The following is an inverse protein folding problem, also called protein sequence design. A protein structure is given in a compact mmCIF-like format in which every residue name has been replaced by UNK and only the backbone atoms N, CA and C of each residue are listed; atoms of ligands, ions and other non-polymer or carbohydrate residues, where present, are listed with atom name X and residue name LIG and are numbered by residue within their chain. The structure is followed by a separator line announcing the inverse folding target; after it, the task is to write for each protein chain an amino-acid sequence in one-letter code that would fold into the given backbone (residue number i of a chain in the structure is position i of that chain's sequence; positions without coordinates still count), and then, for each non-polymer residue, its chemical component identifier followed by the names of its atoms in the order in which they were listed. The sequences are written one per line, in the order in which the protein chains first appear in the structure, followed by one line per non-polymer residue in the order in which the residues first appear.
data_IF_927286224186
#
_entry.id   IF_927286224186
#
_cell.length_a   1.000
_cell.length_b   1.000
_cell.length_c   1.000
_cell.angle_alpha   90.00
_cell.angle_beta   90.00
_cell.angle_gamma   90.00
#
_symmetry.space_group_name_H-M   'P 1'
#
loop_
_entity.id
_entity.type
_entity.pdbx_description
1 polymer ?
#
# COMPACT_ATOMS: atom_id res chain seq x y z
N UNK A 1 -32.71 -23.69 29.96
CA UNK A 1 -32.65 -21.93 30.20
C UNK A 1 -31.02 -22.08 30.26
N UNK A 2 -29.79 -22.01 29.33
CA UNK A 2 -28.43 -21.73 29.72
C UNK A 2 -28.14 -20.26 29.78
N UNK A 3 -27.67 -19.96 31.34
CA UNK A 3 -26.93 -18.57 31.97
C UNK A 3 -25.59 -18.56 31.20
N UNK A 4 -25.61 -17.45 30.30
CA UNK A 4 -24.22 -16.83 30.26
C UNK A 4 -23.64 -15.54 30.81
N UNK A 5 -23.40 -15.85 32.43
CA UNK A 5 -22.51 -15.33 32.98
C UNK A 5 -20.88 -15.20 31.92
N UNK A 6 -20.51 -14.36 30.78
CA UNK A 6 -19.11 -14.47 30.86
C UNK A 6 -19.21 -12.62 30.69
N UNK A 7 -18.37 -12.12 31.93
CA UNK A 7 -18.02 -10.82 31.35
C UNK A 7 -16.13 -11.03 30.40
N UNK A 8 -16.73 -10.79 29.37
CA UNK A 8 -16.09 -10.50 27.85
C UNK A 8 -15.98 -9.71 27.63
N UNK A 9 -15.07 -8.69 27.78
CA UNK A 9 -14.54 -7.46 27.10
C UNK A 9 -14.73 -7.65 25.54
N UNK A 10 -15.33 -7.65 24.54
CA UNK A 10 -15.23 -7.82 23.68
C UNK A 10 -15.17 -6.20 22.90
N UNK A 11 -14.10 -5.69 22.27
CA UNK A 11 -13.70 -4.74 21.93
C UNK A 11 -13.82 -4.82 20.10
N UNK A 12 -15.16 -4.12 20.30
CA UNK A 12 -15.35 -3.74 18.82
C UNK A 12 -14.99 -2.41 17.79
N UNK A 13 -14.53 -2.93 16.39
CA UNK A 13 -14.22 -1.77 15.79
C UNK A 13 -15.60 -0.69 15.52
N UNK A 14 -15.22 0.35 15.49
CA UNK A 14 -16.44 1.78 15.44
C UNK A 14 -16.70 1.57 14.16
N UNK A 15 -17.79 1.92 13.62
CA UNK A 15 -17.95 1.68 12.28
C UNK A 15 -17.79 3.85 12.18
N UNK A 16 -16.80 3.39 10.56
CA UNK A 16 -16.94 5.14 10.25
C UNK A 16 -17.49 5.74 9.24
N UNK A 17 -18.34 6.56 9.40
CA UNK A 17 -18.83 6.86 8.06
C UNK A 17 -18.24 7.22 7.11
N UNK A 18 -19.13 7.31 5.44
CA UNK A 18 -18.29 6.80 4.03
C UNK A 18 -17.51 8.59 4.06
N UNK A 19 -17.81 9.57 4.47
CA UNK A 19 -17.02 10.85 4.19
C UNK A 19 -15.84 10.65 5.34
N UNK A 20 -15.60 10.23 6.76
CA UNK A 20 -14.57 9.78 7.16
C UNK A 20 -13.59 8.47 6.80
N UNK A 21 -14.02 7.54 6.23
CA UNK A 21 -13.52 7.18 5.27
C UNK A 21 -12.79 7.63 4.25
N UNK A 22 -13.41 8.41 3.58
CA UNK A 22 -13.10 8.97 2.64
C UNK A 22 -11.88 10.35 2.64
N UNK A 23 -12.04 11.16 4.04
CA UNK A 23 -10.99 11.80 4.40
C UNK A 23 -9.90 10.68 4.86
N UNK A 24 -10.10 10.07 5.81
CA UNK A 24 -9.02 8.89 6.09
C UNK A 24 -8.11 8.00 4.80
N UNK A 25 -8.94 7.67 3.98
CA UNK A 25 -8.57 6.74 2.67
C UNK A 25 -7.96 8.08 1.86
N UNK A 26 -7.98 9.14 2.12
CA UNK A 26 -7.13 10.42 1.22
C UNK A 26 -5.64 9.49 1.09
N UNK A 27 -4.88 9.63 -0.09
CA UNK A 27 -4.22 8.77 -0.33
C UNK A 27 -3.02 9.20 0.02
N UNK A 28 -2.39 10.33 1.41
CA UNK A 28 -1.82 10.71 2.19
C UNK A 28 -1.63 10.19 3.15
N UNK A 29 -2.21 9.64 4.00
CA UNK A 29 -3.00 8.64 5.14
C UNK A 29 -2.16 7.01 4.59
N UNK A 30 -2.75 6.61 3.14
CA UNK A 30 -2.64 5.60 2.68
C UNK A 30 -0.84 5.80 2.60
N UNK A 31 -0.43 7.34 2.53
CA UNK A 31 0.95 6.40 1.66
C UNK A 31 1.90 6.63 2.93
N UNK A 32 1.70 7.32 3.97
CA UNK A 32 2.13 7.69 4.86
C UNK A 32 2.23 5.83 5.73
N UNK A 33 1.14 5.26 6.02
CA UNK A 33 1.53 3.68 6.38
C UNK A 33 2.14 3.09 5.32
N UNK A 34 1.87 2.68 4.29
CA UNK A 34 2.95 2.16 3.15
C UNK A 34 4.14 2.85 3.15
N UNK A 35 4.60 3.77 3.77
CA UNK A 35 5.73 4.34 3.78
C UNK A 35 6.94 3.67 5.24
N UNK A 36 5.68 3.17 6.37
CA UNK A 36 5.88 2.58 7.63
C UNK A 36 5.98 1.01 7.24
N UNK A 37 5.33 0.31 6.72
CA UNK A 37 5.80 -0.67 6.41
C UNK A 37 7.01 -1.02 5.46
N UNK A 38 7.52 -0.15 4.69
CA UNK A 38 8.49 0.07 4.00
C UNK A 38 9.84 0.12 4.92
N UNK A 39 9.64 0.64 5.79
CA UNK A 39 10.46 1.01 7.03
C UNK A 39 10.31 -0.51 7.66
N UNK A 40 9.41 -0.82 8.05
CA UNK A 40 9.70 -2.13 8.71
C UNK A 40 10.43 -3.34 8.11
N UNK A 41 10.14 -3.40 6.62
CA UNK A 41 10.62 -4.46 5.84
C UNK A 41 12.40 -4.22 5.96
N UNK A 42 12.74 -3.11 6.27
CA UNK A 42 14.18 -2.86 5.96
C UNK A 42 14.99 -3.13 7.03
N UNK A 43 13.96 -2.51 8.50
CA UNK A 43 14.55 -2.26 9.75
C UNK A 43 14.44 -3.76 10.15
N UNK A 44 13.50 -4.78 9.60
CA UNK A 44 13.40 -6.09 10.59
C UNK A 44 14.49 -7.32 10.76
N UNK A 45 15.27 -7.36 12.12
CA UNK A 45 15.98 -8.04 12.26
C UNK A 45 16.12 -9.16 12.11
N UNK A 46 14.86 -10.03 11.99
CA UNK A 46 14.03 -11.02 12.02
C UNK A 46 13.89 -11.75 10.42
N UNK A 47 14.40 -11.15 9.66
CA UNK A 47 14.40 -11.62 7.86
C UNK A 47 16.12 -11.58 7.91
N UNK A 48 16.07 -12.77 7.04
CA UNK A 48 17.64 -12.68 6.45
C UNK A 48 17.73 -12.21 4.89
N UNK A 49 18.62 -11.35 4.59
CA UNK A 49 19.06 -10.92 3.69
C UNK A 49 18.13 -10.76 2.37
N UNK A 50 18.49 -12.43 1.64
CA UNK A 50 17.78 -12.90 0.81
C UNK A 50 15.94 -12.69 0.99
N UNK A 51 15.47 -12.55 1.97
CA UNK A 51 13.90 -12.44 2.19
C UNK A 51 13.57 -10.80 2.07
N UNK A 52 14.80 -9.93 2.65
CA UNK A 52 14.44 -8.24 2.87
C UNK A 52 14.80 -8.47 1.12
N UNK A 53 15.29 -8.75 0.52
CA UNK A 53 15.39 -8.77 -1.03
C UNK A 53 14.50 -8.76 -1.64
N UNK A 54 13.79 -10.08 -1.58
CA UNK A 54 12.07 -10.16 -1.93
C UNK A 54 11.26 -9.33 -1.92
N UNK A 55 11.24 -9.66 -0.87
CA UNK A 55 9.84 -8.37 -0.23
C UNK A 55 10.15 -6.64 -0.60
N UNK A 56 11.20 -6.67 -0.16
CA UNK A 56 11.89 -4.77 -1.20
C UNK A 56 11.33 -5.07 -2.21
N UNK A 57 11.75 -6.10 -3.31
CA UNK A 57 11.40 -6.13 -4.87
C UNK A 57 10.18 -6.23 -5.25
N UNK A 58 9.13 -7.08 -4.25
CA UNK A 58 7.87 -7.15 -4.00
C UNK A 58 7.09 -5.88 -4.09
N UNK A 59 7.61 -5.47 -3.00
CA UNK A 59 7.21 -3.78 -2.51
C UNK A 59 7.46 -2.87 -3.17
N UNK A 60 8.35 -2.55 -4.15
CA UNK A 60 8.38 -1.60 -5.13
C UNK A 60 7.33 -2.07 -6.67
N UNK A 61 7.46 -3.25 -6.51
CA UNK A 61 6.16 -3.59 -7.82
C UNK A 61 5.46 -2.69 -7.24
N UNK A 62 4.79 -3.75 -5.90
CA UNK A 62 3.26 -3.23 -5.78
C UNK A 62 2.82 -1.91 -5.44
N UNK A 63 4.09 -0.90 -4.98
CA UNK A 63 3.79 0.71 -4.54
C UNK A 63 5.16 1.40 -4.97
N UNK A 64 5.14 1.07 -6.61
CA UNK A 64 6.14 2.25 -6.81
C UNK A 64 6.79 3.52 -6.64
N UNK A 65 5.40 3.99 -6.46
CA UNK A 65 5.77 5.88 -5.73
C UNK A 65 6.32 5.90 -4.77
N UNK A 66 5.81 5.24 -3.69
CA UNK A 66 5.86 4.97 -2.09
C UNK A 66 7.49 4.93 -1.78
N UNK A 67 8.69 3.74 -2.68
CA UNK A 67 9.71 3.15 -2.88
C UNK A 67 9.80 4.46 -3.73
N UNK A 68 9.99 4.99 -4.67
CA UNK A 68 10.58 6.10 -5.00
C UNK A 68 10.51 7.30 -4.21
N UNK A 69 9.61 8.00 -3.73
CA UNK A 69 9.70 8.95 -2.69
C UNK A 69 10.61 8.45 -1.36
N UNK A 70 11.10 7.29 -0.86
CA UNK A 70 12.04 6.91 -0.07
C UNK A 70 13.01 6.88 -0.47
N UNK A 71 13.39 6.82 -1.89
CA UNK A 71 14.87 6.49 -2.25
C UNK A 71 15.36 7.18 -3.21
N UNK A 72 14.18 7.94 -4.10
CA UNK A 72 14.84 8.65 -5.50
C UNK A 72 15.10 10.45 -5.03
N UNK A 73 15.20 10.13 -3.92
CA UNK A 73 16.35 12.08 -3.46
C UNK A 73 17.75 11.86 -3.25
N UNK A 74 18.11 10.91 -3.25
CA UNK A 74 19.75 10.53 -3.68
C UNK A 74 20.29 11.10 -4.84
N UNK A 75 20.17 12.72 -5.20
CA UNK A 75 21.44 13.17 -6.02
C UNK A 75 22.97 12.20 -5.80
N UNK A 76 22.77 11.50 -6.75
CA UNK A 76 23.68 10.77 -7.79
C UNK A 76 25.45 11.99 -6.87
N UNK A 77 25.77 11.53 -5.70
CA UNK A 77 27.37 11.68 -5.37
C UNK A 77 28.15 10.80 -4.40
N UNK A 78 28.74 10.28 -4.68
CA UNK A 78 29.39 8.72 -3.98
C UNK A 78 28.43 7.53 -3.58
N UNK A 79 29.62 6.02 -4.99
CA UNK A 79 29.54 5.26 -5.07
C UNK A 79 29.77 4.10 -3.96
N UNK A 80 28.98 3.28 -3.84
CA UNK A 80 30.16 1.70 -4.74
C UNK A 80 28.68 0.79 -5.77
N UNK A 81 28.89 0.98 -6.35
CA UNK A 81 28.44 0.59 -7.85
C UNK A 81 27.61 -1.18 -6.65
N UNK A 82 26.41 -1.26 -6.49
CA UNK A 82 26.05 -2.82 -6.87
C UNK A 82 25.47 -3.23 -8.08
N UNK A 83 26.24 -3.78 -9.20
CA UNK A 83 26.37 -4.49 -10.32
C UNK A 83 25.19 -5.91 -10.26
N UNK A 84 24.20 -5.52 -11.35
CA UNK A 84 22.61 -6.24 -11.31
C UNK A 84 21.63 -5.79 -11.32
N UNK A 85 21.15 -4.78 -11.48
CA UNK A 85 19.29 -4.83 -12.06
C UNK A 85 19.57 -3.94 -13.50
N UNK A 86 18.82 -4.84 -14.45
CA UNK A 86 19.02 -4.24 -15.30
C UNK A 86 18.42 -3.27 -15.71
N UNK A 87 18.69 -2.23 -15.98
CA UNK A 87 17.64 -0.56 -16.14
C UNK A 87 16.86 -1.11 -17.32
N UNK A 88 15.61 -1.08 -16.81
CA UNK A 88 14.82 -1.00 -17.80
C UNK A 88 13.97 0.43 -18.13
N UNK A 89 14.51 1.04 -19.50
CA UNK A 89 14.35 2.48 -19.47
C UNK A 89 13.11 2.98 -19.69
N UNK A 90 12.41 3.46 -19.55
CA UNK A 90 11.48 4.51 -19.51
C UNK A 90 10.65 4.42 -21.03
N UNK A 91 9.10 4.80 -21.00
CA UNK A 91 8.31 5.59 -21.94
C UNK A 91 7.25 4.93 -22.04
N UNK A 92 5.39 5.16 -21.10
CA UNK A 92 5.04 6.67 -21.44
C UNK A 92 3.80 6.66 -20.25
N UNK A 93 4.05 7.79 -19.39
CA UNK A 93 2.52 7.92 -18.89
C UNK A 93 2.31 9.48 -19.65
N UNK A 94 1.11 9.10 -20.62
CA UNK A 94 0.34 9.71 -21.01
C UNK A 94 -0.87 9.48 -19.92
N UNK A 95 -1.02 11.04 -19.53
CA UNK A 95 -2.30 11.48 -18.23
C UNK A 95 -3.21 12.08 -19.31
N UNK A 96 -4.17 11.17 -19.91
CA UNK A 96 -5.12 11.76 -20.38
C UNK A 96 -6.69 12.07 -19.66
N UNK A 97 -6.43 12.98 -18.80
CA UNK A 97 -7.72 13.37 -18.42
C UNK A 97 -8.66 13.82 -19.14
N UNK A 98 -9.51 12.77 -19.75
CA UNK A 98 -11.36 13.01 -19.92
C UNK A 98 -11.98 12.76 -19.00
N UNK A 99 -13.24 13.21 -18.89
CA UNK A 99 -14.84 12.76 -18.13
C UNK A 99 -15.17 12.48 -19.24
N UNK A 100 -15.94 11.10 -18.99
CA UNK A 100 -16.89 10.87 -19.81
C UNK A 100 -18.37 9.98 -19.16
N UNK A 101 -18.89 9.60 -18.39
CA UNK A 101 -20.03 9.38 -18.33
C UNK A 101 -20.33 7.89 -18.51
N UNK A 102 -21.28 7.56 -17.84
CA UNK A 102 -22.24 5.94 -17.83
C UNK A 102 -21.24 4.80 -17.72
N UNK A 103 -21.52 4.04 -16.74
CA UNK A 103 -21.75 2.63 -17.01
C UNK A 103 -23.19 2.42 -15.83
N UNK A 104 -24.21 2.40 -16.63
CA UNK A 104 -25.23 2.01 -16.13
C UNK A 104 -25.68 0.34 -15.27
N UNK A 105 -26.03 0.67 -13.64
CA UNK A 105 -26.94 -0.60 -13.43
C UNK A 105 -26.61 -2.20 -14.06
N UNK A 106 -26.52 -3.07 -13.22
CA UNK A 106 -27.01 -4.15 -13.12
C UNK A 106 -26.65 -4.95 -11.74
N UNK A 107 -26.74 -5.03 -10.78
CA UNK A 107 -26.36 -5.48 -9.23
C UNK A 107 -27.86 -6.30 -8.61
N UNK A 108 -28.59 -6.53 -9.28
CA UNK A 108 -29.94 -7.17 -8.34
C UNK A 108 -30.03 -8.54 -8.86
N UNK A 109 -29.64 -9.45 -8.18
CA UNK A 109 -29.93 -10.76 -8.13
C UNK A 109 -28.66 -11.56 -7.80
N UNK A 110 -29.15 -11.94 -6.38
CA UNK A 110 -28.48 -12.90 -5.26
C UNK A 110 -29.09 -12.39 -4.30
N UNK A 111 -30.48 -12.78 -3.63
CA UNK A 111 -31.22 -13.17 -2.64
C UNK A 111 -32.36 -13.58 -3.25
N UNK A 112 -32.82 -15.05 -3.63
CA UNK A 112 -33.85 -15.71 -3.21
C UNK A 112 -33.46 -17.08 -3.27
#
# INVERSE_FOLDING_TARGET
PCSVNSSQNFSFCKQISKLEYQQESSNKQQSKHLSTLLDSIICDQNLSENEKVVKLRDFKIAYPTIYQAKFGKEKLNDTPKINNLPSINNNNLSLKNEATTSLSKNFKKIIF
#
